data_IF_736369272711
#
_entry.id   IF_736369272711
#
_cell.length_a   1.000
_cell.length_b   1.000
_cell.length_c   1.000
_cell.angle_alpha   90.00
_cell.angle_beta   90.00
_cell.angle_gamma   90.00
#
_symmetry.space_group_name_H-M   'P 1'
#
loop_
_entity.id
_entity.type
_entity.pdbx_description
1 polymer ?
#
# COMPACT_ATOMS: atom_id res chain seq x y z
N UNK A 1 10.31 -21.53 16.39
CA UNK A 1 8.75 -21.63 16.49
C UNK A 1 7.66 -21.68 17.48
N UNK A 2 6.51 -21.60 17.31
CA UNK A 2 5.44 -21.48 18.36
C UNK A 2 4.69 -22.68 17.90
N UNK A 3 4.58 -23.89 18.50
CA UNK A 3 3.70 -25.04 18.62
C UNK A 3 2.29 -24.61 18.35
N UNK A 4 1.55 -25.63 17.65
CA UNK A 4 -0.21 -25.58 17.46
C UNK A 4 -0.74 -25.84 18.50
N UNK A 5 -0.43 -25.73 20.07
CA UNK A 5 -0.94 -25.77 21.46
C UNK A 5 -0.31 -24.15 21.70
N UNK A 6 0.58 -23.85 21.24
CA UNK A 6 0.82 -22.65 21.81
C UNK A 6 -0.26 -21.49 21.10
N UNK A 7 -0.33 -21.83 19.97
CA UNK A 7 -0.75 -20.73 18.91
C UNK A 7 -2.26 -21.20 19.60
N UNK A 8 -3.05 -21.99 19.70
CA UNK A 8 -4.26 -22.27 20.55
C UNK A 8 -4.46 -21.67 21.80
N UNK A 9 -3.77 -21.73 22.26
CA UNK A 9 -3.66 -21.25 23.98
C UNK A 9 -3.62 -19.75 23.80
N UNK A 10 -2.39 -18.91 22.71
CA UNK A 10 -2.94 -17.83 22.50
C UNK A 10 -3.93 -16.85 22.14
N UNK A 11 -4.75 -17.98 21.32
CA UNK A 11 -6.08 -17.64 20.52
C UNK A 11 -7.25 -17.23 21.33
N UNK A 12 -6.94 -18.32 22.56
CA UNK A 12 -8.07 -18.85 23.35
C UNK A 12 -7.62 -17.02 24.28
N UNK A 13 -6.82 -16.47 24.98
CA UNK A 13 -6.37 -15.51 25.56
C UNK A 13 -6.98 -14.45 24.94
N UNK A 14 -6.55 -14.42 23.40
CA UNK A 14 -6.99 -13.37 23.02
C UNK A 14 -8.75 -13.25 22.51
N UNK A 15 -9.96 -14.67 23.00
CA UNK A 15 -10.87 -14.90 22.98
C UNK A 15 -11.19 -14.24 21.01
N UNK A 16 -9.81 -15.17 20.30
CA UNK A 16 -10.49 -15.27 19.06
C UNK A 16 -11.47 -16.34 18.54
N UNK A 17 -12.48 -16.35 17.35
CA UNK A 17 -13.05 -17.72 17.60
C UNK A 17 -12.31 -18.02 16.18
N UNK A 18 -11.66 -19.60 16.78
CA UNK A 18 -11.49 -20.20 15.58
C UNK A 18 -12.00 -21.34 14.64
N UNK A 19 -13.32 -21.49 15.12
CA UNK A 19 -14.61 -22.16 14.39
C UNK A 19 -14.82 -21.33 13.34
N UNK A 20 -15.04 -20.19 13.44
CA UNK A 20 -15.46 -19.56 12.65
C UNK A 20 -14.49 -19.33 11.06
N UNK A 21 -12.97 -19.04 11.69
CA UNK A 21 -11.92 -19.04 10.73
C UNK A 21 -12.20 -19.96 10.24
N UNK A 22 -11.84 -21.43 10.51
CA UNK A 22 -11.85 -22.53 10.11
C UNK A 22 -13.35 -22.64 9.03
N UNK A 23 -14.23 -22.61 9.07
CA UNK A 23 -15.18 -22.45 8.20
C UNK A 23 -15.09 -21.44 7.46
N UNK A 24 -14.41 -20.17 6.76
CA UNK A 24 -14.56 -19.06 6.36
C UNK A 24 -13.10 -19.52 5.26
N UNK A 25 -12.13 -20.33 5.70
CA UNK A 25 -11.27 -21.14 5.13
C UNK A 25 -11.15 -22.45 3.98
N UNK A 26 -12.25 -22.58 4.47
CA UNK A 26 -12.67 -23.94 3.57
C UNK A 26 -11.96 -25.14 4.65
N UNK A 27 -11.87 -25.18 5.82
CA UNK A 27 -10.52 -26.25 5.91
C UNK A 27 -11.80 -27.50 5.65
N UNK A 28 -12.90 -27.84 6.16
CA UNK A 28 -13.55 -28.66 5.77
C UNK A 28 -13.99 -29.23 4.12
N UNK A 29 -13.25 -28.67 3.72
CA UNK A 29 -13.47 -29.15 1.63
C UNK A 29 -11.61 -29.91 1.46
N UNK A 30 -10.89 -29.08 2.21
CA UNK A 30 -9.36 -29.51 1.98
C UNK A 30 -8.95 -31.10 1.96
N UNK A 31 -9.19 -31.80 1.09
CA UNK A 31 -9.17 -33.14 1.70
C UNK A 31 -7.53 -33.68 1.04
N UNK A 32 -6.22 -32.50 1.94
CA UNK A 32 -5.23 -32.30 1.75
C UNK A 32 -4.67 -33.80 2.56
N UNK A 33 -2.97 -34.20 2.37
CA UNK A 33 -2.37 -35.03 2.99
C UNK A 33 -1.57 -34.42 4.34
N UNK A 34 -1.82 -32.91 4.95
CA UNK A 34 -0.96 -32.37 5.76
C UNK A 34 -2.26 -31.42 6.54
N UNK A 35 -3.10 -32.32 6.90
CA UNK A 35 -4.18 -31.28 7.57
C UNK A 35 -3.57 -30.73 9.25
N UNK A 36 -2.29 -31.36 9.53
CA UNK A 36 -1.71 -30.79 10.80
C UNK A 36 -0.69 -29.57 10.49
N UNK A 37 -0.34 -29.53 9.33
CA UNK A 37 0.07 -27.91 8.67
C UNK A 37 -1.09 -26.91 8.36
N UNK A 38 -1.77 -27.49 7.33
CA UNK A 38 -3.09 -26.57 7.51
C UNK A 38 -3.66 -25.80 8.74
N UNK A 39 -3.82 -26.71 9.61
CA UNK A 39 -4.29 -26.12 10.94
C UNK A 39 -3.17 -25.51 12.03
N UNK A 40 -2.31 -25.55 11.65
CA UNK A 40 -1.13 -24.73 11.79
C UNK A 40 -0.80 -23.55 11.21
N UNK A 41 -0.59 -23.26 9.80
CA UNK A 41 -1.25 -22.22 9.43
C UNK A 41 -2.28 -21.31 9.44
N UNK A 42 -3.51 -21.61 9.50
CA UNK A 42 -4.79 -21.29 9.83
C UNK A 42 -4.92 -20.43 10.98
N UNK A 43 -4.00 -21.23 12.19
CA UNK A 43 -3.83 -20.08 13.85
C UNK A 43 -3.01 -19.26 13.48
N UNK A 44 -1.99 -19.43 13.02
CA UNK A 44 -0.99 -18.66 13.16
C UNK A 44 -1.69 -17.46 11.84
N UNK A 45 -1.88 -17.67 10.67
CA UNK A 45 -2.60 -16.68 9.78
C UNK A 45 -3.66 -15.99 10.40
N UNK A 46 -4.42 -16.82 11.48
CA UNK A 46 -5.82 -15.97 12.27
C UNK A 46 -5.06 -14.61 13.25
N UNK A 47 -4.14 -15.17 14.22
CA UNK A 47 -3.04 -14.78 15.31
C UNK A 47 -2.18 -13.24 14.42
N UNK A 48 -1.55 -13.63 13.22
CA UNK A 48 -0.89 -12.51 12.21
C UNK A 48 -1.92 -11.49 11.90
N UNK A 49 -3.28 -11.62 11.46
CA UNK A 49 -4.50 -11.06 10.86
C UNK A 49 -5.00 -9.96 12.05
N UNK A 50 -5.04 -10.51 13.50
CA UNK A 50 -5.55 -9.54 14.59
C UNK A 50 -4.46 -8.79 15.06
N UNK A 51 -3.18 -9.35 14.92
CA UNK A 51 -2.46 -8.46 15.56
C UNK A 51 -1.96 -7.01 14.53
N UNK A 52 -1.94 -7.65 12.93
CA UNK A 52 -2.54 -6.66 11.77
C UNK A 52 -3.46 -6.31 12.02
N UNK A 53 -4.18 -6.10 12.18
CA UNK A 53 -5.77 -4.87 12.76
C UNK A 53 -5.24 -3.92 13.77
N UNK A 54 -4.93 -4.73 14.94
CA UNK A 54 -4.29 -3.62 16.36
C UNK A 54 -3.00 -2.73 15.44
N UNK A 55 -2.46 -3.26 14.67
CA UNK A 55 -0.76 -2.13 14.35
C UNK A 55 -1.79 -1.41 13.40
N UNK A 56 -2.85 -1.70 12.54
CA UNK A 56 -3.26 -0.76 11.53
C UNK A 56 -4.18 -0.06 12.32
N UNK A 57 -4.97 0.02 13.53
CA UNK A 57 -5.85 0.61 14.37
C UNK A 57 -4.40 1.66 15.40
N UNK A 58 -3.28 1.14 15.78
CA UNK A 58 -2.54 2.35 15.88
C UNK A 58 -2.02 2.85 15.17
N UNK A 59 -1.47 2.56 14.04
CA UNK A 59 -0.85 3.46 13.01
C UNK A 59 -1.90 4.78 12.56
N UNK A 60 -2.78 3.75 12.17
CA UNK A 60 -3.87 4.89 11.77
C UNK A 60 -4.89 6.12 12.79
N UNK A 61 -4.73 5.73 14.00
CA UNK A 61 -4.93 6.39 15.18
C UNK A 61 -4.05 7.08 15.51
N UNK A 62 -2.81 7.49 14.66
CA UNK A 62 -2.12 8.52 14.78
C UNK A 62 -2.00 10.47 14.81
N UNK A 63 -2.11 11.24 15.84
CA UNK A 63 -2.87 12.26 15.77
C UNK A 63 -1.86 13.05 14.45
N UNK A 64 -0.79 12.66 14.21
CA UNK A 64 -0.07 13.55 12.91
C UNK A 64 1.37 12.83 12.58
N UNK A 65 1.54 13.07 11.39
CA UNK A 65 2.60 12.29 10.21
C UNK A 65 4.10 11.71 11.52
N UNK A 66 4.10 12.55 12.45
CA UNK A 66 5.58 12.26 12.85
C UNK A 66 5.10 11.25 13.76
N UNK A 67 4.07 10.62 14.69
CA UNK A 67 3.48 9.86 15.35
C UNK A 67 3.31 8.92 14.16
N UNK A 68 2.83 9.12 13.15
CA UNK A 68 2.67 7.96 12.25
C UNK A 68 4.43 7.43 11.98
N UNK A 69 5.66 8.35 11.60
CA UNK A 69 6.34 7.21 11.50
C UNK A 69 6.68 7.17 12.37
N UNK A 70 6.85 7.41 13.95
CA UNK A 70 7.58 6.89 15.35
C UNK A 70 6.72 5.17 15.46
N UNK A 71 5.20 5.26 14.99
CA UNK A 71 4.82 3.87 15.16
C UNK A 71 5.10 3.18 14.52
N UNK A 72 5.37 3.43 13.03
CA UNK A 72 5.73 2.58 12.17
C UNK A 72 7.19 2.37 12.19
N UNK A 73 8.14 3.20 12.78
CA UNK A 73 9.46 2.81 13.02
C UNK A 73 9.28 1.59 14.31
N UNK A 74 8.79 1.54 15.35
CA UNK A 74 8.60 1.02 15.98
C UNK A 74 7.77 -0.37 16.14
N UNK A 75 6.98 -0.75 15.18
CA UNK A 75 6.69 -1.69 14.66
C UNK A 75 7.18 -2.35 13.56
N UNK A 76 7.82 -1.55 12.98
CA UNK A 76 8.69 -2.28 11.59
C UNK A 76 9.79 -3.03 12.05
N UNK A 77 10.16 -4.44 11.00
CA UNK A 77 11.11 -5.50 11.71
C UNK A 77 12.58 -4.09 11.96
N UNK A 78 12.76 -3.69 13.81
CA UNK A 78 13.21 -2.59 13.68
C UNK A 78 15.00 -2.82 13.56
N UNK A 79 15.22 -1.93 13.10
CA UNK A 79 16.58 -1.54 12.64
C UNK A 79 17.48 -2.02 12.91
N UNK A 80 17.80 -4.03 13.18
CA UNK A 80 18.75 -4.56 13.18
C UNK A 80 20.23 -3.83 13.13
N UNK A 81 20.46 -2.84 13.87
CA UNK A 81 21.95 -2.61 14.49
C UNK A 81 23.20 -3.87 14.12
N UNK A 82 22.52 -4.75 13.84
CA UNK A 82 23.55 -6.28 13.31
C UNK A 82 22.66 -6.60 12.24
N UNK A 83 22.79 -5.81 11.29
CA UNK A 83 23.22 -6.45 10.35
C UNK A 83 24.43 -7.36 10.18
N UNK A 84 24.28 -8.66 10.93
CA UNK A 84 24.84 -9.72 10.86
C UNK A 84 25.16 -9.93 9.80
N UNK A 85 26.59 -10.13 9.21
CA UNK A 85 27.00 -10.81 7.25
C UNK A 85 27.09 -12.09 7.87
N UNK A 86 26.15 -12.46 9.09
CA UNK A 86 25.60 -14.47 8.85
C UNK A 86 24.89 -14.00 7.49
N UNK A 87 24.94 -15.14 6.62
CA UNK A 87 24.53 -15.70 5.62
C UNK A 87 22.71 -16.32 5.67
N UNK A 88 22.87 -17.07 6.82
CA UNK A 88 21.68 -17.48 7.53
C UNK A 88 20.65 -16.73 8.17
N UNK A 89 20.92 -15.94 8.64
CA UNK A 89 20.20 -14.64 9.00
C UNK A 89 19.38 -13.90 7.94
N UNK A 90 20.74 -13.57 7.24
CA UNK A 90 19.81 -12.70 5.85
C UNK A 90 19.05 -13.75 4.89
N UNK A 91 19.19 -15.18 4.70
CA UNK A 91 18.20 -15.79 4.08
C UNK A 91 16.85 -15.58 4.72
N UNK A 92 17.11 -15.77 6.21
CA UNK A 92 15.32 -15.80 7.08
C UNK A 92 14.88 -15.11 6.90
N UNK A 93 15.52 -13.74 7.00
CA UNK A 93 14.84 -12.24 6.39
C UNK A 93 14.29 -12.18 5.14
N UNK A 94 14.95 -12.58 3.99
CA UNK A 94 14.37 -12.91 2.47
C UNK A 94 13.08 -13.55 2.37
N UNK A 95 13.59 -14.45 3.14
CA UNK A 95 12.22 -15.48 3.08
C UNK A 95 11.10 -14.35 3.95
N UNK A 96 11.26 -13.77 5.13
CA UNK A 96 10.35 -13.39 5.62
C UNK A 96 9.75 -12.01 4.69
N UNK A 97 10.26 -11.29 4.18
CA UNK A 97 10.61 -10.27 3.38
C UNK A 97 9.63 -10.98 2.31
N UNK A 98 9.93 -11.93 1.33
CA UNK A 98 9.07 -12.43 0.11
C UNK A 98 7.47 -13.44 0.34
N UNK A 99 7.54 -13.88 1.43
CA UNK A 99 6.53 -14.25 2.14
C UNK A 99 5.18 -12.79 2.38
N UNK A 100 5.49 -11.78 2.68
CA UNK A 100 5.01 -10.45 3.41
C UNK A 100 4.06 -10.30 1.70
N UNK A 101 5.67 -9.72 0.97
CA UNK A 101 4.87 -9.31 -0.15
C UNK A 101 3.98 -10.34 -0.81
N UNK A 102 4.19 -11.71 -0.86
CA UNK A 102 3.02 -12.49 -1.43
C UNK A 102 1.62 -11.93 -0.71
N UNK A 103 1.53 -11.99 0.50
CA UNK A 103 0.40 -12.08 1.27
C UNK A 103 0.03 -10.53 0.85
N UNK A 104 0.50 -9.60 0.69
CA UNK A 104 0.14 -8.46 0.23
C UNK A 104 -0.45 -8.27 -0.89
N UNK A 105 0.20 -8.84 -2.46
CA UNK A 105 -0.44 -8.84 -3.46
C UNK A 105 -1.18 -9.46 -3.03
N UNK A 106 -0.97 -11.02 -2.98
CA UNK A 106 -2.89 -11.82 -3.10
C UNK A 106 -3.80 -10.97 -1.87
N UNK A 107 -3.91 -10.25 -1.30
CA UNK A 107 -4.77 -9.59 -0.30
C UNK A 107 -5.21 -8.54 -1.14
N UNK A 108 -4.30 -7.16 -2.29
CA UNK A 108 -4.87 -6.93 -3.10
C UNK A 108 -5.78 -7.12 -3.96
N UNK A 109 -5.09 -7.66 -4.66
CA UNK A 109 -6.18 -8.84 -5.19
C UNK A 109 -7.91 -9.32 -5.28
N UNK A 110 -7.37 -9.57 -4.09
CA UNK A 110 -8.95 -9.77 -3.31
C UNK A 110 -9.83 -8.75 -2.73
N UNK A 111 -9.30 -8.01 -2.95
CA UNK A 111 -10.48 -6.49 -2.53
C UNK A 111 -11.27 -5.91 -3.99
N UNK A 112 -12.74 -6.05 -3.41
CA UNK A 112 -13.42 -5.15 -4.16
C UNK A 112 -13.83 -4.44 -3.95
N UNK A 113 -13.66 -2.87 -4.32
CA UNK A 113 -14.60 -1.54 -3.65
C UNK A 113 -15.30 -1.28 -4.85
N UNK A 114 -16.50 -0.54 -4.23
CA UNK A 114 -17.57 0.04 -5.37
C UNK A 114 -17.27 1.73 -5.18
N UNK A 115 -16.27 2.35 -4.29
CA UNK A 115 -15.57 3.37 -3.86
C UNK A 115 -14.94 3.48 -3.42
N UNK A 116 -13.57 4.33 -3.36
CA UNK A 116 -12.48 4.82 -3.16
C UNK A 116 -12.03 3.81 -2.15
N UNK A 117 -10.07 3.41 -2.90
CA UNK A 117 -9.54 3.66 -3.52
C UNK A 117 -9.86 3.00 -5.43
N UNK A 118 -9.74 4.09 -6.08
CA UNK A 118 -10.31 3.53 -7.46
C UNK A 118 -9.65 2.03 -8.04
N UNK A 119 -10.05 1.49 -8.69
CA UNK A 119 -9.73 -0.33 -9.05
C UNK A 119 -8.51 0.10 -10.02
N UNK A 120 -8.14 1.33 -10.63
CA UNK A 120 -6.27 1.59 -11.19
C UNK A 120 -5.64 1.68 -9.82
N UNK A 121 -6.03 2.27 -8.80
CA UNK A 121 -5.13 2.07 -7.49
C UNK A 121 -4.47 1.06 -6.91
N UNK A 122 -5.68 0.23 -7.31
CA UNK A 122 -5.34 -0.86 -6.49
C UNK A 122 -4.89 -1.82 -7.14
N UNK A 123 -4.89 -1.96 -8.54
CA UNK A 123 -4.13 -2.55 -9.58
C UNK A 123 -2.71 -2.08 -9.54
N UNK A 124 -2.56 -1.14 -9.27
CA UNK A 124 -1.00 -0.28 -9.22
C UNK A 124 -0.37 -0.61 -7.73
N UNK A 125 -0.96 -0.72 -6.80
CA UNK A 125 -0.63 -1.73 -5.72
C UNK A 125 -0.31 -2.49 -6.01
N UNK A 126 -1.54 -4.17 -6.31
CA UNK A 126 -1.07 -5.63 -6.82
C UNK A 126 0.26 -5.51 -7.72
N UNK A 127 0.38 -4.49 -8.54
CA UNK A 127 1.66 -4.68 -9.72
C UNK A 127 2.99 -4.28 -8.68
N UNK A 128 2.92 -3.63 -7.78
CA UNK A 128 4.19 -2.96 -7.08
C UNK A 128 4.20 -4.06 -6.20
N UNK A 129 3.49 -4.62 -4.93
CA UNK A 129 3.77 -5.62 -4.86
C UNK A 129 4.03 -6.74 -5.17
N UNK A 130 3.72 -6.96 -5.96
CA UNK A 130 4.23 -8.80 -7.01
C UNK A 130 5.57 -8.18 -7.59
N UNK A 131 6.21 -7.16 -7.90
CA UNK A 131 7.64 -6.02 -8.51
C UNK A 131 8.03 -6.84 -7.24
N UNK A 132 8.24 -6.29 -6.04
CA UNK A 132 8.50 -6.38 -4.53
C UNK A 132 9.06 -8.05 -4.59
N UNK A 133 7.82 -9.07 -4.83
CA UNK A 133 7.82 -10.21 -4.46
C UNK A 133 9.23 -10.87 -5.21
N UNK A 134 8.96 -10.52 -6.26
CA UNK A 134 10.00 -10.55 -7.45
C UNK A 134 11.48 -10.34 -7.18
N UNK A 135 11.65 -9.49 -7.14
CA UNK A 135 12.97 -8.41 -6.62
C UNK A 135 13.37 -9.31 -5.51
N UNK A 136 12.90 -10.01 -4.47
CA UNK A 136 13.18 -10.70 -2.95
C UNK A 136 13.78 -12.18 -3.51
N UNK A 137 12.93 -12.47 -4.69
CA UNK A 137 13.21 -13.82 -4.95
C UNK A 137 14.58 -13.35 -6.19
N UNK A 138 14.78 -12.75 -6.68
CA UNK A 138 15.67 -12.29 -7.53
C UNK A 138 17.12 -12.41 -6.05
N UNK A 139 16.81 -11.26 -5.27
CA UNK A 139 17.61 -11.86 -4.47
C UNK A 139 18.80 -12.61 -3.71
N UNK A 140 17.59 -13.44 -2.94
CA UNK A 140 17.50 -14.82 -2.97
C UNK A 140 18.64 -15.76 -3.19
N UNK A 141 17.59 -15.68 -4.99
CA UNK A 141 18.82 -16.79 -5.97
C UNK A 141 20.31 -15.63 -6.11
N UNK A 142 20.17 -14.68 -5.90
CA UNK A 142 21.67 -13.94 -5.90
C UNK A 142 22.18 -14.39 -4.91
N UNK A 143 22.01 -14.75 -3.87
CA UNK A 143 22.74 -14.98 -2.60
C UNK A 143 23.09 -16.21 -2.82
N UNK A 144 22.44 -17.24 -3.56
CA UNK A 144 22.67 -18.89 -3.60
C UNK A 144 24.09 -18.93 -4.65
N UNK A 145 23.62 -18.05 -5.81
CA UNK A 145 24.31 -17.91 -7.43
C UNK A 145 24.25 -16.71 -7.50
N UNK A 146 25.20 -15.85 -7.61
CA UNK A 146 25.62 -14.72 -8.34
C UNK A 146 25.08 -14.81 -10.03
N UNK A 147 24.39 -14.37 -10.57
CA UNK A 147 24.19 -14.03 -12.12
C UNK A 147 23.66 -13.02 -12.40
N UNK A 148 24.17 -12.13 -13.07
CA UNK A 148 23.81 -10.88 -13.13
C UNK A 148 22.67 -10.95 -14.29
N UNK A 149 22.50 -11.91 -15.29
CA UNK A 149 21.52 -11.91 -16.47
C UNK A 149 20.29 -12.66 -15.41
N UNK A 150 19.80 -12.51 -14.41
CA UNK A 150 18.78 -13.25 -13.87
C UNK A 150 17.26 -12.85 -14.79
N UNK A 151 16.42 -14.15 -15.18
CA UNK A 151 15.51 -13.74 -16.61
C UNK A 151 14.25 -13.32 -15.96
N UNK A 152 14.36 -12.97 -14.33
CA UNK A 152 13.43 -12.02 -13.26
C UNK A 152 13.25 -11.18 -13.55
N UNK A 153 14.52 -10.47 -14.15
CA UNK A 153 14.48 -9.11 -13.95
C UNK A 153 13.54 -8.04 -15.48
N UNK A 154 12.96 -8.96 -16.27
CA UNK A 154 12.34 -7.78 -17.16
C UNK A 154 10.68 -8.29 -16.89
N UNK A 155 10.67 -9.00 -15.94
CA UNK A 155 9.02 -9.20 -15.20
C UNK A 155 9.20 -8.18 -13.55
N UNK A 156 10.20 -7.93 -13.68
CA UNK A 156 10.15 -6.73 -12.31
C UNK A 156 9.70 -5.12 -13.20
N UNK A 157 10.57 -5.24 -13.98
CA UNK A 157 10.45 -4.05 -15.07
C UNK A 157 9.14 -3.58 -15.53
N UNK A 158 8.57 -4.45 -15.94
CA UNK A 158 7.26 -4.93 -16.66
C UNK A 158 5.94 -4.44 -15.49
N UNK A 159 6.25 -5.26 -14.30
CA UNK A 159 5.66 -4.97 -13.23
C UNK A 159 5.63 -3.36 -12.74
N UNK A 160 6.68 -3.18 -12.44
CA UNK A 160 6.91 -1.53 -12.03
C UNK A 160 6.45 -0.25 -13.30
N UNK A 161 6.82 -0.37 -14.61
CA UNK A 161 5.77 0.04 -15.58
C UNK A 161 4.53 0.02 -15.03
N UNK A 162 3.98 -0.89 -15.40
CA UNK A 162 2.33 -1.23 -15.60
C UNK A 162 1.82 -0.56 -14.31
N UNK A 163 2.67 -0.58 -13.12
CA UNK A 163 2.18 0.03 -11.45
C UNK A 163 1.69 1.34 -11.80
N UNK A 164 3.18 2.06 -12.59
CA UNK A 164 3.30 3.54 -12.79
C UNK A 164 2.04 3.98 -13.50
N UNK A 165 1.68 3.45 -14.42
CA UNK A 165 0.77 3.67 -15.67
C UNK A 165 -0.63 3.42 -15.23
N UNK A 166 -1.24 2.89 -14.12
CA UNK A 166 -2.17 2.88 -13.53
C UNK A 166 -2.56 3.67 -12.42
N UNK A 167 -1.32 4.25 -11.82
CA UNK A 167 -1.10 5.26 -10.32
C UNK A 167 -1.52 5.93 -11.24
N UNK A 168 -0.88 6.78 -12.71
CA UNK A 168 -1.00 8.03 -13.28
C UNK A 168 -2.86 8.18 -13.87
N UNK A 169 -3.16 7.04 -14.17
CA UNK A 169 -4.93 6.82 -14.55
C UNK A 169 -4.96 7.43 -13.28
N UNK A 170 -5.12 6.87 -12.14
CA UNK A 170 -5.77 6.60 -11.39
C UNK A 170 -5.76 8.60 -10.53
N UNK A 171 -5.16 9.07 -10.67
CA UNK A 171 -4.79 10.49 -10.29
C UNK A 171 -5.27 11.28 -11.92
N UNK A 172 -5.21 10.63 -12.83
CA UNK A 172 -5.76 11.85 -13.84
C UNK A 172 -7.50 11.39 -13.83
N UNK A 173 -7.81 10.74 -13.58
CA UNK A 173 -9.30 9.88 -13.01
C UNK A 173 -10.03 10.32 -11.89
N UNK A 174 -9.03 10.84 -10.94
CA UNK A 174 -9.49 11.41 -9.49
C UNK A 174 -9.51 13.00 -9.39
N UNK A 175 -9.07 13.32 -10.35
CA UNK A 175 -9.21 15.21 -10.78
C UNK A 175 -10.81 15.70 -11.04
N UNK A 176 -11.22 15.98 -10.28
CA UNK A 176 -13.17 16.55 -10.16
C UNK A 176 -12.92 17.41 -11.45
N UNK A 177 -13.81 17.31 -12.65
CA UNK A 177 -13.75 17.64 -13.54
C UNK A 177 -14.56 19.10 -13.23
N UNK A 178 -13.64 20.42 -13.11
CA UNK A 178 -14.03 21.72 -13.02
C UNK A 178 -14.56 21.73 -13.98
N UNK A 179 -16.50 21.92 -14.01
CA UNK A 179 -17.30 22.68 -15.02
C UNK A 179 -16.55 23.47 -15.77
N UNK A 180 -16.06 23.29 -17.15
CA UNK A 180 -15.76 24.15 -17.72
C UNK A 180 -16.70 25.83 -17.93
N UNK A 181 -16.06 26.91 -17.87
CA UNK A 181 -16.66 28.15 -17.60
C UNK A 181 -17.46 28.17 -18.79
N UNK A 182 -18.91 28.04 -19.16
CA UNK A 182 -19.85 28.66 -20.62
C UNK A 182 -19.04 29.85 -20.86
N UNK A 183 -18.97 29.19 -22.15
CA UNK A 183 -18.35 31.23 -22.85
C UNK A 183 -20.04 31.55 -23.06
N UNK A 184 -20.74 31.96 -22.17
CA UNK A 184 -21.42 33.06 -22.23
C UNK A 184 -21.08 34.16 -22.90
N UNK A 185 -20.90 34.91 -23.96
CA UNK A 185 -20.61 35.90 -24.67
C UNK A 185 -21.57 36.93 -24.08
N UNK A 186 -21.41 38.17 -23.61
CA UNK A 186 -22.09 39.23 -23.17
C UNK A 186 -22.34 40.07 -24.57
N UNK A 187 -23.24 40.76 -24.82
CA UNK A 187 -23.63 40.62 -26.52
C UNK A 187 -22.20 42.70 -26.43
N UNK A 188 -21.71 42.94 -27.50
CA UNK A 188 -21.13 44.45 -27.81
C UNK A 188 -21.68 45.79 -27.21
N UNK A 189 -20.71 46.30 -26.57
CA UNK A 189 -20.94 47.82 -25.98
C UNK A 189 -19.44 48.26 -26.11
N UNK A 190 -19.91 49.01 -27.46
CA UNK A 190 -18.97 49.59 -28.36
C UNK A 190 -17.80 50.14 -27.47
N UNK A 191 -16.68 50.26 -28.01
CA UNK A 191 -15.17 51.17 -27.68
C UNK A 191 -15.23 52.01 -28.81
N UNK A 192 -14.92 53.62 -28.50
CA UNK A 192 -14.49 54.21 -29.34
C UNK A 192 -15.37 55.66 -29.81
N UNK A 193 -15.04 56.92 -29.09
CA UNK A 193 -14.35 57.80 -29.68
C UNK A 193 -13.36 58.75 -28.64
N UNK A 194 -12.25 58.59 -29.56
CA UNK A 194 -10.52 59.55 -28.90
C UNK A 194 -10.92 60.91 -28.33
N UNK A 195 -9.69 61.16 -27.06
CA UNK A 195 -8.88 62.36 -27.45
C UNK A 195 -9.17 63.61 -26.20
N UNK A 196 -8.38 63.97 -25.51
CA UNK A 196 -7.58 65.53 -25.14
C UNK A 196 -8.23 66.38 -24.14
N UNK A 197 -7.48 66.58 -23.18
CA UNK A 197 -7.27 67.84 -22.65
C UNK A 197 -7.61 68.79 -22.06
N UNK A 198 -7.28 69.03 -21.13
CA UNK A 198 -6.91 70.15 -20.51
C UNK A 198 -7.70 70.72 -19.03
N UNK A 199 -6.09 70.68 -17.84
CA UNK A 199 -6.29 71.65 -16.65
C UNK A 199 -7.27 72.02 -15.93
N UNK A 200 -7.71 71.73 -14.64
CA UNK A 200 -7.18 72.44 -13.42
C UNK A 200 -7.01 72.45 -12.14
N UNK A 201 -5.89 72.60 -11.50
CA UNK A 201 -5.77 73.30 -10.18
C UNK A 201 -6.10 71.87 -8.96
N UNK A 202 -4.98 72.21 -8.56
CA UNK A 202 -4.44 71.81 -6.93
C UNK A 202 -5.29 73.01 -5.87
N UNK A 203 -5.50 72.77 -4.94
CA UNK A 203 -5.07 72.74 -3.83
C UNK A 203 -5.65 72.82 -2.41
N UNK A 204 -5.14 72.67 -1.47
CA UNK A 204 -5.76 72.48 -0.40
C UNK A 204 -5.87 73.28 0.40
N UNK A 205 -6.75 73.19 1.69
CA UNK A 205 -7.49 73.82 3.22
C UNK A 205 -8.64 74.67 3.34
N UNK A 206 -8.97 74.00 4.42
CA UNK A 206 -10.18 74.74 5.38
C UNK A 206 -8.74 75.42 6.80
N UNK A 207 -9.44 76.29 7.25
CA UNK A 207 -10.47 77.57 7.23
C UNK A 207 -9.32 78.88 6.85
#
# INVERSE_FOLDING_TARGET
MATTAQLRAALAVLHADTDEAAEQARISEMSGTDSAGVEHALLAGLLYRMMGDDLRHSLTGAPDLTALEERARAAGPGTVTDATDDPEHREEHCAQAHFEAYWLAHRIAGLHFTTVPSAPALQAAAHTAEATRTLLRIHRDLLRAPDAGHPAWEVVIDQLDRARELALAAFTGGRPSDPQPSDAWPPDAGAGVSETGRDRSTECRTP
#
